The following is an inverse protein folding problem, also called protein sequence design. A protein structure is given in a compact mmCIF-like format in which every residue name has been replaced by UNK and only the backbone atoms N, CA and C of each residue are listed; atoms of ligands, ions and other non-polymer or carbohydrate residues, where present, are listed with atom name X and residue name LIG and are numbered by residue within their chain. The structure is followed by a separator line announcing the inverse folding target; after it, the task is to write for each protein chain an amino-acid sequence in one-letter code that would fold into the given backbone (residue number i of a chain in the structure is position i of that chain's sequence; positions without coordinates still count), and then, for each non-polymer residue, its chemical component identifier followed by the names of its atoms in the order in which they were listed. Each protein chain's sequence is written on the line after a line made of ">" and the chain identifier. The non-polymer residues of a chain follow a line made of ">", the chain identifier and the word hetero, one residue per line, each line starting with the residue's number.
data_IF_035002422044
#
_entry.id   IF_035002422044
#
_cell.length_a   1.000
_cell.length_b   1.000
_cell.length_c   1.000
_cell.angle_alpha   90.00
_cell.angle_beta   90.00
_cell.angle_gamma   90.00
#
_symmetry.space_group_name_H-M   'P 1'
#
loop_
_entity.id
_entity.type
_entity.pdbx_description
1 polymer ?
#
# COMPACT_ATOMS: atom_id res chain seq x y z
N UNK A 1 10.86 12.80 11.48
CA UNK A 1 9.30 12.91 11.41
C UNK A 1 8.76 12.14 10.10
N UNK A 2 8.67 11.09 10.26
CA UNK A 2 8.25 10.12 9.14
C UNK A 2 6.76 9.51 9.00
N UNK A 3 6.15 9.86 9.95
CA UNK A 3 4.58 9.95 10.11
C UNK A 3 3.80 10.80 9.20
N UNK A 4 4.29 11.70 8.57
CA UNK A 4 3.73 12.91 8.11
C UNK A 4 4.22 12.29 5.98
N UNK A 5 5.14 11.54 6.10
CA UNK A 5 5.86 11.02 4.66
C UNK A 5 4.49 10.25 3.24
N UNK A 6 4.70 10.54 2.40
CA UNK A 6 3.72 10.36 1.44
C UNK A 6 3.95 8.40 1.15
N UNK A 7 2.78 7.59 0.62
CA UNK A 7 2.74 6.38 0.47
C UNK A 7 3.12 6.36 -0.55
N UNK A 8 2.35 6.76 -1.47
CA UNK A 8 2.50 6.36 -3.05
C UNK A 8 2.70 7.64 -3.75
N UNK A 9 2.72 7.71 -5.29
CA UNK A 9 2.82 9.04 -6.53
C UNK A 9 1.96 7.88 -7.42
N UNK A 10 1.64 9.44 -8.05
CA UNK A 10 0.99 9.02 -9.62
C UNK A 10 1.77 9.62 -10.39
N UNK A 11 2.30 9.11 -11.34
CA UNK A 11 3.42 10.12 -12.70
C UNK A 11 2.48 9.94 -13.80
N UNK A 12 2.08 11.12 -14.30
CA UNK A 12 1.71 11.28 -15.53
C UNK A 12 -0.32 10.60 -15.97
N UNK A 13 -0.78 10.25 -14.58
CA UNK A 13 -2.04 9.44 -14.62
C UNK A 13 -1.86 7.97 -14.82
N UNK A 14 -0.53 7.42 -15.24
CA UNK A 14 -0.03 6.22 -15.96
C UNK A 14 0.91 5.59 -14.57
N UNK A 15 1.60 6.06 -14.06
CA UNK A 15 2.49 4.88 -13.30
C UNK A 15 2.24 5.09 -12.13
N UNK A 16 1.74 4.32 -11.23
CA UNK A 16 1.68 4.44 -9.62
C UNK A 16 2.75 3.75 -9.09
N UNK A 17 3.46 4.68 -8.12
CA UNK A 17 4.58 3.94 -7.25
C UNK A 17 3.99 4.05 -5.68
N UNK A 18 4.37 3.09 -5.18
CA UNK A 18 4.66 2.82 -3.77
C UNK A 18 5.68 1.73 -3.52
N UNK A 19 5.76 1.27 -2.14
CA UNK A 19 6.92 0.88 -1.63
C UNK A 19 6.94 -0.75 -1.47
N UNK A 20 5.65 -1.03 -1.37
CA UNK A 20 5.56 -2.37 -1.33
C UNK A 20 4.87 -2.74 -2.49
N UNK A 21 3.37 -2.94 -2.17
CA UNK A 21 2.22 -3.42 -3.41
C UNK A 21 0.91 -3.00 -3.65
N UNK A 22 0.20 -4.37 -4.12
CA UNK A 22 -1.33 -3.55 -4.21
C UNK A 22 -1.70 -4.01 -2.50
N UNK A 23 -3.09 -3.33 -2.61
CA UNK A 23 -3.65 -4.17 -1.78
C UNK A 23 -4.89 -4.65 -1.74
N UNK A 24 -6.12 -5.30 -1.02
CA UNK A 24 -7.23 -6.09 -1.32
C UNK A 24 -8.21 -5.14 -0.83
N UNK A 25 -8.17 -4.01 -0.22
CA UNK A 25 -8.74 -2.76 0.25
C UNK A 25 -8.91 -1.43 -0.82
N UNK A 26 -7.73 -1.60 -1.32
CA UNK A 26 -7.72 -0.33 -2.49
C UNK A 26 -8.60 -0.57 -3.73
N UNK A 27 -9.51 0.45 -3.64
CA UNK A 27 -10.50 0.46 -4.35
C UNK A 27 -10.83 1.60 -5.37
N UNK A 28 -10.33 2.87 -4.71
CA UNK A 28 -10.03 4.36 -5.21
C UNK A 28 -8.55 4.72 -4.87
N UNK A 29 -7.83 5.48 -5.29
CA UNK A 29 -7.35 6.11 -5.39
C UNK A 29 -7.18 7.27 -3.97
N UNK A 30 -8.66 8.06 -4.35
CA UNK A 30 -8.96 9.10 -3.00
C UNK A 30 -9.08 8.27 -1.56
N UNK A 31 -8.76 7.10 -1.84
CA UNK A 31 -8.71 6.38 -0.25
C UNK A 31 -6.98 6.15 0.06
N UNK A 32 -5.96 6.74 -0.52
CA UNK A 32 -4.48 6.73 -0.33
C UNK A 32 -4.15 8.27 -0.29
N UNK A 33 -5.03 9.50 -0.87
CA UNK A 33 -5.18 10.73 -0.74
C UNK A 33 -5.51 10.87 -0.01
N UNK A 34 -6.68 10.18 1.41
CA UNK A 34 -7.12 10.51 2.17
C UNK A 34 -7.04 9.74 3.46
N UNK A 35 -6.12 9.23 3.20
CA UNK A 35 -5.03 8.70 4.62
C UNK A 35 -4.41 10.11 5.24
N UNK A 36 -4.79 9.91 6.78
CA UNK A 36 -4.67 10.86 7.57
C UNK A 36 -3.48 11.20 8.08
N UNK A 37 -2.35 12.20 7.65
CA UNK A 37 -1.40 12.53 8.80
C UNK A 37 -1.45 13.43 9.82
N UNK A 38 -0.57 13.32 10.67
CA UNK A 38 0.51 11.89 11.00
C UNK A 38 -0.41 10.96 11.59
N UNK A 39 0.45 9.64 11.03
CA UNK A 39 -0.12 8.32 10.90
C UNK A 39 1.22 7.23 11.74
N UNK A 40 1.24 6.63 12.53
CA UNK A 40 1.99 5.50 12.50
C UNK A 40 1.49 4.01 11.82
N UNK A 41 1.94 3.10 10.95
CA UNK A 41 1.88 1.86 10.60
C UNK A 41 0.89 0.92 10.90
N UNK A 42 0.18 0.79 10.45
CA UNK A 42 -1.05 0.26 11.68
C UNK A 42 -0.97 -1.88 10.85
N UNK A 43 -1.19 -2.95 11.69
CA UNK A 43 -0.56 -4.11 11.56
C UNK A 43 -1.30 -4.41 10.18
N UNK A 44 -2.38 -4.16 10.09
CA UNK A 44 -3.34 -4.43 8.91
C UNK A 44 -3.85 -3.31 7.82
N UNK A 45 -4.79 -3.54 6.66
CA UNK A 45 -4.89 -2.85 5.88
C UNK A 45 -4.67 -2.26 5.21
N UNK A 46 -5.03 -1.36 4.57
CA UNK A 46 -4.64 -0.32 3.19
C UNK A 46 -3.52 0.13 3.53
N UNK A 47 -2.76 0.99 4.67
CA UNK A 47 -1.10 1.42 4.63
C UNK A 47 -0.52 0.54 4.68
N UNK A 48 -0.74 -0.47 5.88
CA UNK A 48 0.14 -1.77 5.72
C UNK A 48 0.80 -2.52 4.33
N UNK A 49 -0.35 -2.85 3.68
CA UNK A 49 -0.27 -3.52 1.85
C UNK A 49 0.77 -2.80 1.21
N UNK A 50 0.60 -1.20 1.55
CA UNK A 50 0.98 -0.25 0.66
C UNK A 50 2.62 -0.68 0.51
N UNK A 51 2.88 -0.38 2.07
CA UNK A 51 4.39 -0.99 2.16
C UNK A 51 4.95 -2.22 2.47
N UNK A 52 4.03 -3.13 2.43
CA UNK A 52 4.63 -4.06 2.59
C UNK A 52 4.25 -5.90 1.74
N UNK A 53 3.69 -5.75 1.33
CA UNK A 53 2.78 -6.20 -0.08
C UNK A 53 3.49 -7.08 -0.92
N UNK A 54 4.03 -7.88 -1.21
CA UNK A 54 5.26 -8.54 -2.17
C UNK A 54 4.31 -9.22 -3.63
N UNK A 55 4.45 -9.21 -4.70
CA UNK A 55 4.12 -9.66 -5.72
C UNK A 55 4.02 -11.33 -6.04
N UNK A 56 3.69 -11.90 -6.10
CA UNK A 56 3.77 -13.66 -6.52
C UNK A 56 3.70 -14.15 -7.73
N UNK A 57 4.37 -14.64 -8.47
CA UNK A 57 4.08 -14.96 -9.91
C UNK A 57 2.78 -16.67 -9.59
N UNK A 58 2.68 -16.88 -8.87
CA UNK A 58 2.29 -18.70 -8.43
C UNK A 58 1.04 -18.39 -7.29
N UNK A 59 0.35 -17.20 -6.88
CA UNK A 59 -0.52 -16.67 -6.66
C UNK A 59 -1.62 -16.09 -7.77
N UNK A 60 -2.85 -16.58 -7.57
CA UNK A 60 -3.69 -15.81 -7.83
C UNK A 60 -4.58 -14.74 -7.31
N UNK A 61 -4.67 -13.90 -7.34
CA UNK A 61 -5.25 -12.88 -6.56
C UNK A 61 -4.58 -12.51 -5.25
N UNK A 62 -5.19 -12.59 -4.01
CA UNK A 62 -4.21 -12.34 -2.97
C UNK A 62 -4.35 -13.82 -2.11
N UNK A 63 -2.85 -13.85 -1.20
CA UNK A 63 -2.15 -14.79 -0.65
C UNK A 63 -1.56 -13.96 0.47
N UNK A 64 -1.11 -15.41 1.68
CA UNK A 64 -0.26 -14.80 2.95
C UNK A 64 1.29 -14.32 1.82
N UNK A 65 1.92 -13.58 3.41
CA UNK A 65 3.07 -13.20 3.06
C UNK A 65 4.30 -13.72 3.75
N UNK A 66 4.99 -14.48 3.26
CA UNK A 66 6.08 -15.07 3.67
C UNK A 66 6.58 -14.05 4.88
N UNK A 67 6.78 -12.80 4.70
CA UNK A 67 7.02 -11.63 5.71
C UNK A 67 6.13 -11.89 6.89
N UNK A 68 5.07 -12.37 6.82
CA UNK A 68 4.41 -12.48 8.31
C UNK A 68 3.58 -11.10 8.76
N UNK A 69 3.27 -10.44 7.47
CA UNK A 69 2.35 -9.35 7.42
C UNK A 69 0.60 -9.24 6.46
#
# INVERSE_FOLDING_TARGET
>A
CFNCLPVAALIDEKILCMHGGFSPDLNSLDQIRNIPRPTDVPEAGLLCDLLWSDPNNDTLGWGMNDRGV
#
